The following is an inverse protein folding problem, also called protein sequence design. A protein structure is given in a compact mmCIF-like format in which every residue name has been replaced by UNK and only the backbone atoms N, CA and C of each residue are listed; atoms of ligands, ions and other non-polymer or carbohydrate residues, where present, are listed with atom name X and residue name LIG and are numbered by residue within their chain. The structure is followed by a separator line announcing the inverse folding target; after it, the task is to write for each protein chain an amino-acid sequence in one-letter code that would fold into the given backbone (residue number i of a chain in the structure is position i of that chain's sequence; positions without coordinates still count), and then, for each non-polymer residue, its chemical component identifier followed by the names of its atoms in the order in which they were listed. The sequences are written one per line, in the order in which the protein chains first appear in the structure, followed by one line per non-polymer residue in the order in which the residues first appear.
data_IF_817737104987
#
_entry.id   IF_817737104987
#
_cell.length_a   1.000
_cell.length_b   1.000
_cell.length_c   1.000
_cell.angle_alpha   90.00
_cell.angle_beta   90.00
_cell.angle_gamma   90.00
#
_symmetry.space_group_name_H-M   'P 1'
#
loop_
_entity.id
_entity.type
_entity.pdbx_description
1 polymer ?
#
# COMPACT_ATOMS: atom_id res chain seq x y z
N UNK A 1 -16.67 16.41 22.60
CA UNK A 1 -14.89 16.37 22.53
C UNK A 1 -14.93 17.89 21.77
N UNK A 2 -14.53 18.84 22.56
CA UNK A 2 -14.35 20.42 22.28
C UNK A 2 -13.78 20.68 21.13
N UNK A 3 -14.09 21.48 20.06
CA UNK A 3 -13.51 21.78 18.69
C UNK A 3 -12.16 22.63 19.17
N UNK A 4 -11.75 22.73 20.15
CA UNK A 4 -10.30 24.03 20.32
C UNK A 4 -9.24 22.99 20.49
N UNK A 5 -9.08 21.96 20.43
CA UNK A 5 -8.11 21.07 20.44
C UNK A 5 -7.97 20.37 18.93
N UNK A 6 -8.51 20.62 17.78
CA UNK A 6 -8.64 19.87 16.60
C UNK A 6 -7.48 19.84 15.73
N UNK A 7 -6.80 21.35 16.15
CA UNK A 7 -5.84 21.59 15.32
C UNK A 7 -4.59 21.32 15.87
N UNK A 8 -4.46 21.02 16.83
CA UNK A 8 -3.38 19.93 17.64
C UNK A 8 -2.98 18.82 17.18
N UNK A 9 -4.35 18.31 17.13
CA UNK A 9 -4.57 16.36 16.94
C UNK A 9 -4.31 16.25 15.30
N UNK A 10 -4.85 17.20 14.97
CA UNK A 10 -4.74 17.16 12.95
C UNK A 10 -2.93 17.10 12.73
N UNK A 11 -2.42 18.33 13.61
CA UNK A 11 -1.34 18.44 13.31
C UNK A 11 -0.18 17.73 13.89
N UNK A 12 -0.66 16.68 14.67
CA UNK A 12 0.01 15.62 15.02
C UNK A 12 -0.40 14.58 14.49
N UNK A 13 -1.25 14.28 13.85
CA UNK A 13 -1.50 13.17 12.68
C UNK A 13 -1.04 13.48 11.55
N UNK A 14 -0.75 14.73 11.19
CA UNK A 14 0.01 15.49 9.60
C UNK A 14 1.42 14.72 10.05
N UNK A 15 2.17 15.41 11.47
CA UNK A 15 3.39 15.00 11.30
C UNK A 15 4.06 13.61 11.56
N UNK A 16 3.05 12.65 12.23
CA UNK A 16 3.25 11.51 11.72
C UNK A 16 2.49 10.24 10.87
N UNK A 17 1.79 10.66 9.62
CA UNK A 17 2.01 10.48 8.41
C UNK A 17 3.00 10.65 7.78
N UNK A 18 3.62 12.36 7.89
CA UNK A 18 4.65 11.86 6.73
C UNK A 18 6.22 11.56 7.85
N UNK A 19 6.37 11.28 8.90
CA UNK A 19 7.30 9.80 9.33
C UNK A 19 7.10 8.47 8.86
N UNK A 20 5.79 8.14 8.58
CA UNK A 20 5.77 7.01 8.10
C UNK A 20 5.59 6.89 6.40
N UNK A 21 5.33 7.81 6.25
CA UNK A 21 5.65 8.08 4.46
C UNK A 21 6.99 8.44 4.21
N UNK A 22 7.89 8.78 4.80
CA UNK A 22 9.33 8.99 4.59
C UNK A 22 10.35 7.74 4.64
N UNK A 23 9.64 6.56 5.58
CA UNK A 23 10.24 5.68 6.00
C UNK A 23 9.84 4.70 5.15
N UNK A 24 8.58 4.48 4.30
CA UNK A 24 7.95 4.08 3.64
C UNK A 24 8.60 3.78 2.00
N UNK A 25 8.64 5.56 1.93
CA UNK A 25 9.61 5.62 0.50
C UNK A 25 10.91 5.75 0.77
N UNK A 26 11.27 5.17 1.72
CA UNK A 26 12.77 4.92 1.53
C UNK A 26 12.62 2.99 1.75
N UNK A 27 11.98 2.62 1.95
CA UNK A 27 11.65 0.73 1.99
C UNK A 27 11.70 0.79 0.54
N UNK A 28 10.71 1.08 -0.28
CA UNK A 28 10.13 0.93 -1.13
C UNK A 28 10.90 1.68 -2.25
N UNK A 29 12.40 2.41 -2.06
CA UNK A 29 13.33 3.00 -3.30
C UNK A 29 14.05 1.87 -3.58
N UNK A 30 13.88 0.67 -2.26
CA UNK A 30 15.16 -0.38 -2.47
C UNK A 30 14.87 -1.43 -3.49
N UNK A 31 13.15 -1.32 -3.73
CA UNK A 31 12.59 -2.08 -4.32
C UNK A 31 12.33 -1.90 -5.49
N UNK A 32 12.24 -3.11 -6.11
CA UNK A 32 11.36 -3.35 -7.62
C UNK A 32 10.09 -4.40 -8.21
N UNK A 33 9.27 -3.84 -8.49
CA UNK A 33 7.83 -4.72 -9.29
C UNK A 33 8.64 -6.07 -9.60
N UNK A 34 8.00 -7.28 -9.36
CA UNK A 34 8.71 -8.23 -9.22
C UNK A 34 8.08 -8.58 -10.66
N UNK A 35 6.81 -8.00 -11.22
CA UNK A 35 6.55 -8.56 -12.26
C UNK A 35 7.47 -8.17 -13.98
N UNK A 36 7.66 -6.48 -13.50
CA UNK A 36 7.94 -5.52 -14.85
C UNK A 36 9.03 -5.26 -14.53
N UNK A 37 9.59 -5.46 -12.99
CA UNK A 37 10.76 -4.78 -12.47
C UNK A 37 10.81 -3.34 -12.31
N UNK A 38 9.64 -2.48 -12.79
CA UNK A 38 9.63 -0.93 -12.40
C UNK A 38 10.20 -0.75 -11.04
N UNK A 39 10.99 0.35 -11.01
CA UNK A 39 11.88 0.99 -9.82
C UNK A 39 11.29 2.41 -8.89
N UNK A 40 10.22 3.02 -10.00
CA UNK A 40 9.55 4.13 -9.49
C UNK A 40 8.82 3.72 -7.94
N UNK A 41 9.35 4.56 -6.78
CA UNK A 41 8.71 3.93 -5.29
C UNK A 41 7.14 4.82 -5.32
N UNK A 42 6.60 6.02 -6.34
CA UNK A 42 5.54 6.06 -6.43
C UNK A 42 4.35 5.17 -6.78
N UNK A 43 4.78 4.62 -7.95
CA UNK A 43 3.79 3.61 -8.60
C UNK A 43 4.18 2.09 -8.08
N UNK A 44 4.92 1.98 -7.08
CA UNK A 44 4.73 0.45 -6.55
C UNK A 44 3.71 0.26 -5.50
N UNK A 45 2.96 -0.64 -5.28
CA UNK A 45 2.07 -1.12 -3.99
C UNK A 45 2.53 -2.56 -3.42
N UNK A 46 1.74 -2.51 -2.73
CA UNK A 46 1.99 -4.17 -2.24
C UNK A 46 0.60 -4.81 -2.50
N UNK A 47 1.43 -5.72 -2.81
CA UNK A 47 0.37 -6.78 -3.42
C UNK A 47 0.44 -8.15 -2.37
N UNK A 48 -0.76 -8.54 -1.50
CA UNK A 48 -0.54 -9.35 -0.60
C UNK A 48 -0.95 -10.97 -1.31
N UNK A 49 0.11 -12.20 -1.36
CA UNK A 49 0.34 -12.56 -2.10
C UNK A 49 -0.70 -14.22 -1.95
N UNK A 50 -1.30 -14.12 -0.43
CA UNK A 50 -2.49 -14.82 -0.18
C UNK A 50 -3.82 -13.84 -0.39
N UNK A 51 -4.67 -13.40 -1.15
CA UNK A 51 -6.08 -12.51 -1.19
C UNK A 51 -7.23 -13.38 0.14
N UNK A 52 -7.06 -14.63 0.15
CA UNK A 52 -8.18 -14.83 1.03
C UNK A 52 -7.78 -14.50 2.93
N UNK A 53 -6.54 -13.80 2.93
CA UNK A 53 -5.30 -13.79 4.31
C UNK A 53 -6.01 -12.02 4.88
N UNK A 54 -6.43 -11.51 4.09
CA UNK A 54 -6.04 -10.18 4.15
C UNK A 54 -6.71 -9.39 5.35
N UNK A 55 -5.45 -9.37 6.18
CA UNK A 55 -5.96 -8.87 7.50
C UNK A 55 -6.55 -7.64 7.52
N UNK A 56 -5.14 -6.78 6.94
CA UNK A 56 -5.37 -5.36 6.69
C UNK A 56 -4.99 -4.61 5.07
N UNK A 57 -5.70 -3.60 4.47
CA UNK A 57 -4.77 -3.08 3.14
C UNK A 57 -3.71 -2.30 4.01
N UNK A 58 -2.37 -2.28 3.57
CA UNK A 58 -1.13 -1.85 3.98
C UNK A 58 -1.43 0.02 4.03
N UNK A 59 -2.02 0.41 3.00
CA UNK A 59 -2.73 1.59 2.78
C UNK A 59 -3.58 1.96 3.92
N UNK A 60 -4.27 1.53 4.56
CA UNK A 60 -5.10 1.80 5.91
C UNK A 60 -4.51 1.51 7.02
N UNK A 61 -3.34 0.78 7.43
CA UNK A 61 -2.48 0.62 8.25
C UNK A 61 -1.54 2.32 8.62
N UNK A 62 -1.07 2.65 7.05
CA UNK A 62 -0.17 3.98 7.13
C UNK A 62 -1.20 5.00 7.60
N UNK A 63 -2.33 5.09 7.28
CA UNK A 63 -3.32 6.18 7.89
C UNK A 63 -3.73 6.06 9.04
N UNK A 64 -3.99 5.12 9.93
CA UNK A 64 -4.05 4.30 10.96
C UNK A 64 -2.63 4.86 11.82
N UNK A 65 -3.16 4.50 13.35
CA UNK A 65 -2.38 4.86 14.51
C UNK A 65 -1.30 3.43 14.76
N UNK A 66 -1.23 2.39 13.80
CA UNK A 66 -0.41 1.48 13.82
C UNK A 66 1.01 1.56 14.13
N UNK A 67 1.62 0.63 15.35
CA UNK A 67 3.06 0.77 15.31
C UNK A 67 3.61 0.06 14.27
N UNK A 68 4.97 0.81 14.01
CA UNK A 68 5.77 0.30 12.31
C UNK A 68 5.87 -1.20 12.51
N UNK A 69 6.27 -1.83 13.51
CA UNK A 69 6.07 -3.69 13.24
C UNK A 69 4.93 -4.01 13.14
N UNK A 70 4.10 -3.38 13.26
CA UNK A 70 2.98 -3.90 12.66
C UNK A 70 2.56 -3.60 11.29
N UNK A 71 3.04 -2.79 10.76
CA UNK A 71 3.55 -2.38 9.66
C UNK A 71 4.29 -3.30 8.47
N UNK A 72 5.70 -3.68 9.14
CA UNK A 72 6.26 -5.05 8.90
C UNK A 72 5.75 -5.94 8.72
N UNK A 73 5.41 -6.20 9.85
CA UNK A 73 4.99 -7.93 9.81
C UNK A 73 3.56 -7.84 8.50
N UNK A 74 2.55 -7.16 8.29
CA UNK A 74 2.36 -7.12 7.12
C UNK A 74 2.48 -6.77 5.72
N UNK A 75 3.88 -6.15 5.72
CA UNK A 75 4.69 -5.72 4.37
C UNK A 75 5.53 -7.00 4.06
N UNK A 76 5.87 -7.89 4.77
CA UNK A 76 6.52 -8.92 4.86
C UNK A 76 5.61 -9.96 4.28
N UNK A 77 4.42 -10.09 4.16
CA UNK A 77 3.35 -11.11 3.48
C UNK A 77 3.19 -10.19 1.89
N UNK A 78 3.10 -9.05 1.73
CA UNK A 78 2.58 -8.73 0.57
C UNK A 78 4.48 -9.15 -0.56
N UNK A 79 3.45 -8.75 -1.36
CA UNK A 79 4.75 -8.84 -2.95
C UNK A 79 5.00 -7.01 -3.43
N UNK A 80 5.72 -6.88 -3.85
CA UNK A 80 6.19 -5.09 -4.58
C UNK A 80 5.79 -5.87 -5.66
N UNK A 81 4.52 -4.90 -6.04
CA UNK A 81 4.11 -4.70 -7.82
C UNK A 81 4.19 -3.57 -8.03
N UNK A 82 3.84 -3.13 -9.42
CA UNK A 82 3.46 -2.17 -9.70
C UNK A 82 2.54 -1.76 -10.15
N UNK A 83 1.46 -0.47 -9.91
CA UNK A 83 0.04 -0.53 -9.75
C UNK A 83 -0.31 -1.14 -11.01
N UNK A 84 0.09 -0.93 -12.32
CA UNK A 84 -0.26 -1.64 -13.43
C UNK A 84 -0.01 -3.48 -13.28
N UNK A 85 1.03 -3.53 -13.16
CA UNK A 85 0.83 -5.31 -12.59
C UNK A 85 -0.31 -5.94 -12.05
N UNK A 86 -0.29 -4.95 -10.67
CA UNK A 86 -1.25 -5.10 -9.59
C UNK A 86 -2.75 -5.65 -10.35
N UNK A 87 -3.23 -4.38 -10.79
CA UNK A 87 -4.58 -4.11 -11.76
C UNK A 87 -4.95 -5.33 -12.74
N UNK A 88 -3.50 -5.47 -13.28
CA UNK A 88 -3.51 -7.02 -14.44
C UNK A 88 -3.53 -8.48 -14.07
N UNK A 89 -3.23 -8.28 -12.72
CA UNK A 89 -3.09 -9.56 -11.93
C UNK A 89 -4.83 -10.12 -11.54
N UNK A 90 -5.31 -8.44 -10.79
CA UNK A 90 -6.38 -8.74 -10.28
C UNK A 90 -8.02 -8.68 -11.23
N UNK A 91 -7.50 -8.53 -12.67
CA UNK A 91 -8.52 -8.41 -13.61
C UNK A 91 -8.03 -10.00 -14.32
N UNK A 92 -6.97 -10.75 -14.18
CA UNK A 92 -7.05 -11.91 -14.81
C UNK A 92 -7.62 -12.91 -13.41
N UNK A 93 -7.00 -12.73 -12.68
CA UNK A 93 -7.79 -13.70 -11.30
C UNK A 93 -9.06 -13.73 -11.36
N UNK A 94 -10.11 -12.35 -11.99
CA UNK A 94 -11.08 -12.32 -11.59
C UNK A 94 -11.86 -12.82 -12.92
N UNK A 95 -11.00 -13.02 -13.54
CA UNK A 95 -11.92 -13.59 -14.82
C UNK A 95 -12.69 -12.55 -15.86
N UNK A 96 -12.25 -10.59 -15.60
CA UNK A 96 -12.70 -10.24 -16.25
C UNK A 96 -11.97 -10.56 -17.79
N UNK A 97 -10.82 -10.50 -17.98
CA UNK A 97 -9.91 -10.38 -19.12
C UNK A 97 -10.59 -11.09 -20.78
N UNK A 98 -11.98 -11.80 -20.33
CA UNK A 98 -12.75 -12.63 -21.21
C UNK A 98 -13.95 -11.59 -21.83
N UNK A 99 -15.03 -10.61 -20.85
CA UNK A 99 -15.95 -10.00 -20.88
C UNK A 99 -15.92 -9.06 -21.56
N UNK A 100 -14.55 -7.48 -22.20
CA UNK A 100 -14.85 -6.49 -22.25
C UNK A 100 -13.78 -6.51 -23.34
N UNK A 101 -13.09 -7.22 -23.93
CA UNK A 101 -12.33 -7.23 -24.70
C UNK A 101 -13.30 -6.55 -26.35
N UNK A 102 -12.84 -5.26 -26.95
CA UNK A 102 -13.59 -4.91 -28.34
C UNK A 102 -12.53 -6.16 -29.44
N UNK A 103 -13.30 -7.22 -29.95
CA UNK A 103 -12.73 -8.04 -30.89
C UNK A 103 -12.21 -7.31 -31.90
#
# INVERSE_FOLDING_TARGET
MPYKERAALYAAQKRHRLKVRAKLFSFLSTKKCIDCGEKDPIVLEFDHRDQKNKFKIVGKMLSGHYSWESIEREINKCDIRCANCHRRKTYIQLGYWGRTRPS
#
